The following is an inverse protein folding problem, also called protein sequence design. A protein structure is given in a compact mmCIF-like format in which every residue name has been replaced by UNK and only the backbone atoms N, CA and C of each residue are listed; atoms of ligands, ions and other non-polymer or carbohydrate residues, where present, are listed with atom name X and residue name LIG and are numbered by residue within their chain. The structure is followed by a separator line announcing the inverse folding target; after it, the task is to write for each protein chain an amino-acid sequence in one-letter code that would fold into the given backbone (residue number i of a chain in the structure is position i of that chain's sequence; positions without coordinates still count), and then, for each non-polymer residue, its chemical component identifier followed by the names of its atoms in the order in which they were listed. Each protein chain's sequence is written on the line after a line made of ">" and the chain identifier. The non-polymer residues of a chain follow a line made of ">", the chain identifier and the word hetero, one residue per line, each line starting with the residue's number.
data_IF_245066461984
#
_entry.id   IF_245066461984
#
_cell.length_a   1.000
_cell.length_b   1.000
_cell.length_c   1.000
_cell.angle_alpha   90.00
_cell.angle_beta   90.00
_cell.angle_gamma   90.00
#
_symmetry.space_group_name_H-M   'P 1'
#
loop_
_entity.id
_entity.type
_entity.pdbx_description
1 polymer ?
#
# COMPACT_ATOMS: atom_id res chain seq x y z
N UNK A 1 -4.60 11.72 -23.58
CA UNK A 1 -3.07 12.58 -23.19
C UNK A 1 -3.55 13.66 -22.23
N UNK A 2 -2.55 13.26 -21.20
CA UNK A 2 -2.09 14.20 -20.32
C UNK A 2 -3.01 14.38 -19.30
N UNK A 3 -3.59 14.01 -18.20
CA UNK A 3 -2.24 14.81 -16.87
C UNK A 3 -1.70 13.49 -15.86
N UNK A 4 -0.53 12.68 -16.17
CA UNK A 4 -0.13 11.99 -15.40
C UNK A 4 1.26 12.62 -14.41
N UNK A 5 0.83 13.66 -13.59
CA UNK A 5 1.77 13.78 -12.53
C UNK A 5 2.02 13.07 -11.79
N UNK A 6 2.20 11.85 -11.79
CA UNK A 6 2.54 10.68 -10.85
C UNK A 6 3.73 11.97 -9.86
N UNK A 7 3.04 12.12 -8.90
CA UNK A 7 3.69 13.06 -7.37
C UNK A 7 4.82 11.38 -7.23
N UNK A 8 4.85 11.08 -8.01
CA UNK A 8 6.46 9.41 -6.95
C UNK A 8 7.30 10.80 -6.05
N UNK A 9 6.51 10.90 -5.07
CA UNK A 9 7.84 11.61 -4.18
C UNK A 9 8.66 10.15 -4.29
N UNK A 10 9.82 10.36 -5.26
CA UNK A 10 10.99 9.45 -5.07
C UNK A 10 11.43 9.57 -3.31
N UNK A 11 10.75 9.30 -2.56
CA UNK A 11 11.58 9.48 -1.31
C UNK A 11 12.28 8.16 -1.31
N UNK A 12 13.81 8.54 -1.36
CA UNK A 12 14.94 7.14 -0.94
C UNK A 12 14.23 5.90 -0.30
N UNK A 13 13.91 5.05 -0.59
CA UNK A 13 13.14 4.00 -0.13
C UNK A 13 13.67 3.92 1.00
N UNK A 14 13.95 3.98 2.43
CA UNK A 14 14.37 3.44 3.34
C UNK A 14 14.06 1.77 3.06
N UNK A 15 15.33 1.07 3.97
CA UNK A 15 15.05 -0.31 3.80
C UNK A 15 14.06 -1.02 4.88
N UNK A 16 14.24 0.07 5.87
CA UNK A 16 13.33 -0.47 7.21
C UNK A 16 12.81 1.21 7.99
N UNK A 17 11.60 0.92 8.25
CA UNK A 17 10.70 1.97 8.79
C UNK A 17 10.53 1.43 10.47
N UNK A 18 10.50 2.29 11.33
CA UNK A 18 9.75 2.28 12.89
C UNK A 18 8.21 2.51 12.10
N UNK A 19 7.53 1.94 13.10
CA UNK A 19 5.69 2.40 13.29
C UNK A 19 5.88 3.84 13.17
N UNK A 20 6.27 4.95 14.00
CA UNK A 20 6.32 6.05 14.15
C UNK A 20 6.83 7.11 12.65
N UNK A 21 8.15 6.36 12.32
CA UNK A 21 8.52 6.72 10.59
C UNK A 21 7.34 6.55 9.72
N UNK A 22 6.96 5.38 9.42
CA UNK A 22 5.93 5.03 8.70
C UNK A 22 4.58 5.63 8.58
N UNK A 23 4.25 5.93 9.80
CA UNK A 23 2.77 6.86 10.24
C UNK A 23 3.28 8.04 9.52
N UNK A 24 4.39 8.62 10.13
CA UNK A 24 4.58 10.26 9.66
C UNK A 24 4.97 10.57 8.17
N UNK A 25 5.58 9.62 7.77
CA UNK A 25 5.83 9.81 6.27
C UNK A 25 4.78 9.37 5.15
N UNK A 26 3.54 8.78 6.06
CA UNK A 26 2.40 8.71 5.75
C UNK A 26 1.02 9.57 5.56
N UNK A 27 1.83 10.44 6.52
CA UNK A 27 0.90 11.06 7.44
C UNK A 27 -0.64 10.82 8.36
N UNK A 28 -0.09 9.66 8.89
CA UNK A 28 -1.35 8.76 9.71
C UNK A 28 -0.81 8.82 10.43
N UNK A 29 -1.88 8.47 12.00
CA UNK A 29 -1.23 8.77 13.14
C UNK A 29 -0.92 6.67 13.64
N UNK A 30 0.11 6.75 14.73
CA UNK A 30 0.48 5.57 14.34
C UNK A 30 -0.46 3.88 14.45
N UNK A 31 -1.76 4.49 15.73
CA UNK A 31 -2.41 3.76 16.16
C UNK A 31 -3.40 3.56 14.69
N UNK A 32 -3.56 3.79 13.72
CA UNK A 32 -4.31 3.58 12.27
C UNK A 32 -3.10 2.37 11.76
N UNK A 33 -2.00 2.81 11.82
CA UNK A 33 -0.74 1.48 10.74
C UNK A 33 -1.29 0.26 11.75
N UNK A 34 -1.13 0.64 12.94
CA UNK A 34 -1.71 -0.90 14.12
C UNK A 34 -2.87 -1.06 13.58
N UNK A 35 -4.10 -1.00 13.23
CA UNK A 35 -5.24 -1.31 12.98
C UNK A 35 -5.17 -1.94 11.52
N UNK A 36 -4.02 -1.45 10.51
CA UNK A 36 -4.06 -2.34 9.58
C UNK A 36 -2.99 -3.84 9.41
N UNK A 37 -2.09 -3.43 10.44
CA UNK A 37 -1.47 -4.71 10.93
C UNK A 37 -2.31 -5.87 11.20
N UNK A 38 -3.19 -5.47 12.27
CA UNK A 38 -4.36 -6.41 13.26
C UNK A 38 -5.14 -7.45 12.31
N UNK A 39 -5.39 -6.48 11.14
CA UNK A 39 -6.44 -6.79 10.03
C UNK A 39 -5.51 -7.47 8.73
N UNK A 40 -4.01 -7.77 8.81
CA UNK A 40 -3.33 -8.13 7.95
C UNK A 40 -3.02 -7.60 6.50
N UNK A 41 -3.08 -6.40 6.57
CA UNK A 41 -3.50 -5.39 5.16
C UNK A 41 -1.75 -4.60 5.15
N UNK A 42 -1.20 -4.77 6.52
CA UNK A 42 -0.47 -4.17 6.57
C UNK A 42 1.06 -5.32 7.31
N UNK A 43 1.91 -6.05 6.58
CA UNK A 43 2.60 -6.97 6.94
C UNK A 43 4.25 -6.28 7.79
N UNK A 44 4.16 -6.54 9.16
CA UNK A 44 5.46 -5.44 9.56
C UNK A 44 6.67 -6.90 9.33
N UNK A 45 7.60 -7.09 9.52
CA UNK A 45 9.03 -7.13 9.46
C UNK A 45 9.25 -8.52 10.62
N UNK A 46 9.36 -6.83 11.72
CA UNK A 46 9.08 -7.50 13.14
C UNK A 46 8.32 -6.91 14.08
N UNK A 47 8.28 -6.55 15.44
CA UNK A 47 7.36 -5.51 16.19
C UNK A 47 7.63 -4.11 16.08
N UNK A 48 6.05 -3.57 15.87
CA UNK A 48 6.97 -2.11 14.75
C UNK A 48 8.18 -1.99 14.16
N UNK A 49 8.15 -2.73 12.75
CA UNK A 49 9.34 -2.52 12.28
C UNK A 49 8.26 -2.95 10.76
N UNK A 50 8.63 -2.50 9.70
CA UNK A 50 8.09 -2.75 8.67
C UNK A 50 9.19 -2.07 7.26
N UNK A 51 8.95 -2.91 6.34
CA UNK A 51 9.90 -2.98 5.07
C UNK A 51 9.27 -1.20 3.95
N UNK A 52 10.04 -1.42 3.18
CA UNK A 52 9.54 -0.61 1.59
C UNK A 52 8.31 -0.69 1.21
N UNK A 53 8.06 -2.54 1.22
CA UNK A 53 6.81 -2.70 0.76
C UNK A 53 5.43 -2.21 1.35
N UNK A 54 5.65 -2.46 3.19
CA UNK A 54 4.44 -1.59 4.22
C UNK A 54 4.02 -0.39 3.19
N UNK A 55 5.10 0.35 3.45
CA UNK A 55 5.09 1.67 2.82
C UNK A 55 4.29 1.91 2.02
N UNK A 56 4.55 1.42 0.74
CA UNK A 56 3.94 1.32 -0.54
C UNK A 56 2.82 0.97 -0.52
N UNK A 57 2.27 0.16 0.22
CA UNK A 57 0.91 -0.71 0.26
C UNK A 57 -0.08 0.23 1.20
N UNK A 58 0.52 0.76 2.18
CA UNK A 58 -0.29 1.95 3.03
C UNK A 58 -0.32 2.97 2.11
N UNK A 59 0.61 3.39 1.39
CA UNK A 59 0.28 4.51 0.31
C UNK A 59 -0.60 4.33 -0.55
N UNK A 60 -1.06 3.38 -1.12
CA UNK A 60 -2.15 2.54 -2.13
C UNK A 60 -3.28 2.84 -1.12
N UNK A 61 -3.25 2.49 -0.22
CA UNK A 61 -4.54 2.83 0.76
C UNK A 61 -4.86 3.79 1.09
N UNK A 62 -4.04 4.68 1.46
CA UNK A 62 -4.59 5.93 1.91
C UNK A 62 -5.16 6.36 -0.09
N UNK A 63 -4.64 6.29 -0.88
CA UNK A 63 -5.04 6.97 -2.55
C UNK A 63 -6.32 6.52 -2.45
N UNK A 64 -6.30 4.82 -2.23
CA UNK A 64 -7.76 4.39 -2.70
C UNK A 64 -8.86 5.29 -1.70
N UNK A 65 -8.96 5.26 -0.21
CA UNK A 65 -9.40 5.51 0.08
C UNK A 65 -10.56 6.84 -0.21
N UNK A 66 -9.24 8.05 -0.38
CA UNK A 66 -9.05 9.08 -0.73
C UNK A 66 -9.99 9.44 -2.19
N UNK A 67 -9.57 8.63 -3.19
CA UNK A 67 -10.34 8.69 -4.68
C UNK A 67 -11.34 8.27 -4.85
N UNK A 68 -11.98 7.00 -4.47
CA UNK A 68 -12.53 6.37 -4.62
C UNK A 68 -13.77 6.38 -3.29
N UNK A 69 -13.58 7.30 -1.90
CA UNK A 69 -14.64 7.20 -1.08
C UNK A 69 -14.66 6.43 -0.55
N UNK A 70 -14.16 5.32 -0.19
CA UNK A 70 -14.25 3.58 -0.03
C UNK A 70 -13.77 3.87 2.24
N UNK A 71 -14.37 3.03 2.66
CA UNK A 71 -13.63 2.45 3.52
C UNK A 71 -12.48 2.13 3.67
N UNK A 72 -12.06 1.73 5.38
CA UNK A 72 -10.68 1.14 5.00
C UNK A 72 -10.99 -0.82 4.47
N UNK A 73 -11.59 -1.17 4.74
CA UNK A 73 -12.13 -2.69 4.52
C UNK A 73 -12.48 -2.47 2.98
N UNK A 74 -13.02 -1.46 2.17
CA UNK A 74 -13.05 -1.79 0.80
C UNK A 74 -11.55 -1.17 -0.29
N UNK A 75 -11.34 -0.08 0.58
CA UNK A 75 -9.84 0.14 -0.37
C UNK A 75 -8.94 -1.49 0.00
N UNK A 76 -8.95 -2.03 1.51
CA UNK A 76 -8.20 -3.55 1.31
C UNK A 76 -8.40 -4.05 0.43
N UNK A 77 -10.12 -4.33 0.48
CA UNK A 77 -10.26 -5.53 -0.46
C UNK A 77 -10.01 -5.19 -2.06
N UNK A 78 -10.06 -3.82 -2.70
CA UNK A 78 -10.04 -3.30 -4.07
C UNK A 78 -8.46 -3.34 -4.24
N UNK A 79 -7.63 -3.44 -3.14
CA UNK A 79 -6.01 -3.50 -3.05
C UNK A 79 -6.08 -5.24 -3.53
N UNK A 80 -6.58 -6.08 -2.87
CA UNK A 80 -6.53 -7.29 -3.00
C UNK A 80 -6.72 -7.79 -4.54
N UNK A 81 -8.30 -7.41 -4.47
CA UNK A 81 -8.02 -7.36 -6.00
C UNK A 81 -7.71 -6.74 -7.19
N UNK A 82 -6.92 -5.91 -7.18
CA UNK A 82 -6.04 -5.51 -8.09
C UNK A 82 -4.64 -6.27 -8.02
N UNK A 83 -4.10 -6.87 -7.13
CA UNK A 83 -3.22 -7.38 -6.69
C UNK A 83 -3.73 -9.14 -7.36
N UNK A 84 -4.87 -9.51 -7.22
CA UNK A 84 -5.35 -10.58 -8.50
C UNK A 84 -5.46 -10.39 -9.53
N UNK A 85 -5.68 -8.93 -9.82
CA UNK A 85 -5.99 -9.19 -11.57
C UNK A 85 -4.94 -9.34 -11.80
N UNK A 86 -3.39 -8.22 -11.50
CA UNK A 86 -2.54 -8.40 -11.71
C UNK A 86 -1.93 -9.49 -12.35
N UNK A 87 -1.81 -10.35 -11.13
CA UNK A 87 -1.32 -11.93 -10.88
C UNK A 87 -2.07 -13.14 -12.38
N UNK A 88 -3.00 -12.30 -12.32
CA UNK A 88 -4.05 -13.63 -14.02
C UNK A 88 -3.82 -12.56 -14.97
N UNK A 89 -3.52 -11.67 -15.26
CA UNK A 89 -3.49 -11.03 -16.16
C UNK A 89 -1.39 -11.40 -16.54
N UNK A 90 -0.40 -11.40 -15.59
CA UNK A 90 0.63 -11.64 -16.34
C UNK A 90 0.65 -13.53 -16.50
N UNK A 91 -0.43 -14.20 -16.18
CA UNK A 91 -0.35 -15.59 -16.41
C UNK A 91 -0.90 -16.10 -17.86
N UNK A 92 -1.59 -15.09 -17.85
CA UNK A 92 -2.64 -14.92 -19.47
C UNK A 92 -1.26 -14.35 -20.05
N UNK A 93 -0.55 -13.68 -20.36
CA UNK A 93 0.62 -13.20 -21.14
C UNK A 93 1.45 -13.82 -21.01
N UNK A 94 1.70 -15.08 -20.50
CA UNK A 94 2.68 -16.29 -20.26
C UNK A 94 2.18 -17.18 -21.32
N UNK A 95 1.32 -17.28 -21.12
CA UNK A 95 0.02 -18.60 -22.03
C UNK A 95 0.11 -18.55 -23.41
N UNK A 96 -0.03 -16.99 -23.86
CA UNK A 96 -0.25 -16.15 -24.80
C UNK A 96 1.38 -16.37 -25.34
N UNK A 97 2.75 -16.87 -25.15
CA UNK A 97 3.75 -16.43 -25.83
C UNK A 97 4.38 -17.76 -25.91
#
# INVERSE_FOLDING_TARGET
>A
MSSYELMVVETELRSEYTLDELSNECGVHPEFVRRLVSIGLIEPLAEDRFDADARLRLGRILRLRRDLGVNYAGAALILELLDRIETLELRVRELSR
#
